data_IF_445242814944
#
_entry.id   IF_445242814944
#
_cell.length_a   1.000
_cell.length_b   1.000
_cell.length_c   1.000
_cell.angle_alpha   90.00
_cell.angle_beta   90.00
_cell.angle_gamma   90.00
#
_symmetry.space_group_name_H-M   'P 1'
#
loop_
_entity.id
_entity.type
_entity.pdbx_description
1 polymer ?
#
# COMPACT_ATOMS: atom_id res chain seq x y z
N UNK A 1 16.81 4.39 17.03
CA UNK A 1 16.15 3.79 15.68
C UNK A 1 16.14 5.06 15.05
N UNK A 2 15.48 4.24 13.79
CA UNK A 2 16.12 4.66 11.94
C UNK A 2 15.41 4.93 11.73
N UNK A 3 14.05 3.90 11.65
CA UNK A 3 12.75 4.36 11.14
C UNK A 3 11.59 4.67 12.08
N UNK A 4 10.82 5.30 11.68
CA UNK A 4 8.90 5.15 12.24
C UNK A 4 8.14 4.38 11.74
N UNK A 5 7.28 3.63 12.55
CA UNK A 5 6.04 2.59 11.75
C UNK A 5 4.64 3.12 12.52
N UNK A 6 4.46 4.50 12.05
CA UNK A 6 3.32 4.54 12.27
C UNK A 6 1.47 3.82 12.38
N UNK A 7 1.16 3.54 13.26
CA UNK A 7 -0.67 3.00 12.88
C UNK A 7 -1.36 3.92 12.19
N UNK A 8 -2.10 3.02 11.34
CA UNK A 8 -3.33 3.82 10.09
C UNK A 8 -4.26 3.94 10.90
N UNK A 9 -4.24 4.59 12.43
CA UNK A 9 -5.62 5.35 13.03
C UNK A 9 -4.85 5.59 14.39
N UNK A 10 -5.51 6.77 14.85
CA UNK A 10 -5.03 8.02 15.61
C UNK A 10 -5.24 7.74 16.86
N UNK A 11 -4.80 8.25 18.05
CA UNK A 11 -4.66 7.98 19.49
C UNK A 11 -5.96 8.27 20.19
N UNK A 12 -6.65 8.92 19.47
CA UNK A 12 -8.09 9.18 19.89
C UNK A 12 -9.18 7.95 19.58
N UNK A 13 -9.19 7.41 18.57
CA UNK A 13 -9.67 6.12 17.91
C UNK A 13 -9.15 5.32 17.30
N UNK A 14 -8.19 4.34 18.16
CA UNK A 14 -7.48 3.06 17.91
C UNK A 14 -8.51 2.15 17.02
N UNK A 15 -9.59 1.87 16.93
CA UNK A 15 -10.57 0.44 16.64
C UNK A 15 -10.67 0.83 15.21
N UNK A 16 -10.64 2.30 14.73
CA UNK A 16 -11.27 2.69 13.00
C UNK A 16 -10.18 3.80 12.56
N UNK A 17 -9.41 2.86 11.54
CA UNK A 17 -8.90 3.52 11.20
C UNK A 17 -8.91 4.33 10.09
N UNK A 18 -8.24 5.70 10.13
CA UNK A 18 -8.11 7.04 9.09
C UNK A 18 -7.38 6.77 8.02
N UNK A 19 -7.13 5.86 7.52
CA UNK A 19 -6.27 5.36 6.48
C UNK A 19 -6.43 4.45 6.09
N UNK A 20 -6.48 3.80 4.43
CA UNK A 20 -6.22 2.18 3.65
C UNK A 20 -4.98 2.33 3.00
N UNK A 21 -4.15 1.96 3.16
CA UNK A 21 -2.32 1.66 2.39
C UNK A 21 -2.45 0.62 1.44
N UNK A 22 -2.06 0.51 0.61
CA UNK A 22 -1.91 -0.16 0.02
C UNK A 22 -0.19 -0.51 -0.86
N UNK A 23 0.52 -1.55 -0.32
CA UNK A 23 2.00 -1.55 -0.70
C UNK A 23 2.19 -2.32 -1.89
N UNK A 24 3.16 -1.43 -2.77
CA UNK A 24 3.59 -2.31 -4.38
C UNK A 24 4.56 -2.63 -3.85
N UNK A 25 4.79 -3.77 -3.81
CA UNK A 25 5.90 -4.91 -3.39
C UNK A 25 6.39 -5.48 -5.07
N UNK A 26 7.36 -5.09 -5.95
CA UNK A 26 7.85 -5.98 -6.81
C UNK A 26 8.82 -7.26 -6.30
N UNK A 27 8.39 -8.35 -6.90
CA UNK A 27 8.80 -9.94 -7.03
C UNK A 27 10.42 -9.50 -7.68
N UNK A 28 10.68 -10.54 -7.46
CA UNK A 28 12.04 -10.94 -7.92
C UNK A 28 11.87 -11.10 -9.22
N UNK A 29 13.13 -10.12 -10.23
CA UNK A 29 12.99 -10.04 -11.27
C UNK A 29 12.27 -8.74 -12.20
N UNK A 30 11.11 -8.17 -11.12
CA UNK A 30 10.86 -7.08 -10.92
C UNK A 30 11.09 -5.62 -10.25
N UNK A 31 10.94 -4.26 -10.92
CA UNK A 31 11.65 -3.50 -10.06
C UNK A 31 10.80 -2.11 -9.86
N UNK A 32 11.39 -0.91 -9.62
CA UNK A 32 10.37 0.38 -9.54
C UNK A 32 9.67 0.52 -10.51
N UNK A 33 10.20 0.41 -11.74
CA UNK A 33 9.45 0.82 -12.88
C UNK A 33 7.92 -0.36 -12.85
N UNK A 34 8.10 -1.23 -12.61
CA UNK A 34 6.87 -1.92 -12.29
C UNK A 34 5.97 -1.54 -11.83
N UNK A 35 6.71 -1.22 -10.62
CA UNK A 35 5.64 -0.95 -9.55
C UNK A 35 5.11 0.47 -9.71
N UNK A 36 5.69 1.49 -10.59
CA UNK A 36 5.10 3.05 -11.27
C UNK A 36 4.15 2.51 -12.19
N UNK A 37 4.69 1.34 -13.19
CA UNK A 37 3.51 1.30 -14.00
C UNK A 37 1.75 0.72 -13.21
N UNK A 38 1.95 -0.30 -11.66
CA UNK A 38 0.65 -0.67 -11.11
C UNK A 38 0.13 0.70 -10.53
N UNK A 39 1.13 1.76 -9.81
CA UNK A 39 0.80 2.46 -9.20
C UNK A 39 -0.37 3.40 -9.86
N UNK A 40 -0.18 3.51 -11.34
CA UNK A 40 -0.69 4.72 -12.22
C UNK A 40 -1.93 3.54 -12.86
N UNK A 41 -2.17 2.39 -12.53
CA UNK A 41 -3.50 1.59 -12.73
C UNK A 41 -4.51 1.76 -11.13
N UNK A 42 -3.58 1.57 -10.08
CA UNK A 42 -4.31 2.05 -9.02
C UNK A 42 -4.87 3.70 -8.70
N UNK A 43 -3.98 4.31 -9.28
CA UNK A 43 -4.69 5.70 -9.57
C UNK A 43 -6.02 6.13 -10.05
N UNK A 44 -6.25 5.18 -11.36
CA UNK A 44 -7.51 4.76 -12.07
C UNK A 44 -8.27 4.21 -11.96
N UNK A 45 -8.00 2.99 -10.74
CA UNK A 45 -8.95 2.27 -9.64
C UNK A 45 -9.69 3.04 -9.01
N UNK A 46 -8.71 3.90 -8.63
CA UNK A 46 -9.03 4.82 -7.19
C UNK A 46 -10.08 6.21 -7.55
N UNK A 47 -9.80 6.83 -8.73
CA UNK A 47 -10.29 7.87 -9.64
C UNK A 47 -11.95 7.35 -10.25
N UNK A 48 -12.17 6.17 -10.16
CA UNK A 48 -13.44 5.35 -11.06
C UNK A 48 -14.12 5.20 -9.70
N UNK A 49 -13.66 5.04 -8.74
CA UNK A 49 -14.47 5.36 -7.44
C UNK A 49 -14.38 6.62 -6.52
N UNK A 50 -14.08 7.98 -6.99
CA UNK A 50 -13.79 9.18 -6.27
C UNK A 50 -13.16 8.88 -5.24
N UNK A 51 -11.69 8.31 -5.31
CA UNK A 51 -10.89 8.00 -4.02
C UNK A 51 -9.78 9.22 -4.35
N UNK A 52 -9.14 9.59 -3.69
CA UNK A 52 -7.32 10.20 -4.07
C UNK A 52 -6.28 8.96 -2.87
N UNK A 53 -5.50 8.72 -4.01
CA UNK A 53 -4.29 8.16 -3.34
C UNK A 53 -3.02 9.13 -3.51
N UNK A 54 -2.37 8.84 -2.48
CA UNK A 54 -1.18 9.91 -1.60
C UNK A 54 0.11 8.91 -2.02
N UNK A 55 0.58 8.68 -3.34
CA UNK A 55 1.84 7.69 -3.11
C UNK A 55 3.24 8.65 -2.62
N UNK A 56 4.08 7.35 -2.00
CA UNK A 56 4.94 7.45 -1.68
C UNK A 56 6.35 6.02 -1.87
N UNK A 57 7.20 6.54 -2.46
CA UNK A 57 8.79 5.38 -2.52
C UNK A 57 8.53 5.04 -0.59
N UNK A 58 8.90 3.56 -0.91
CA UNK A 58 8.86 2.86 0.48
C UNK A 58 10.27 3.45 1.08
N UNK A 59 11.65 3.43 0.13
CA UNK A 59 12.45 3.76 0.09
C UNK A 59 13.33 2.65 0.32
N UNK A 60 12.98 1.15 0.03
CA UNK A 60 13.53 0.56 -0.60
C UNK A 60 13.15 0.61 -2.16
N UNK A 61 12.59 -0.79 -2.38
CA UNK A 61 12.05 -1.34 -3.63
C UNK A 61 10.59 -0.83 -4.70
N UNK A 62 9.43 -0.58 -3.25
CA UNK A 62 8.32 -0.31 -3.66
C UNK A 62 7.78 0.79 -3.48
N UNK A 63 6.98 1.18 -3.80
CA UNK A 63 5.61 2.08 -3.22
C UNK A 63 4.39 1.98 -2.56
N UNK A 64 4.18 2.89 -1.76
CA UNK A 64 3.13 2.95 -0.86
C UNK A 64 2.00 3.68 -1.23
N UNK A 65 0.72 3.72 -1.34
CA UNK A 65 -0.20 4.56 -1.69
C UNK A 65 -1.41 4.78 -0.31
N UNK A 66 -0.93 6.11 -0.01
CA UNK A 66 -2.03 5.77 1.02
C UNK A 66 -3.06 7.07 0.33
N UNK A 67 -4.63 6.64 1.33
CA UNK A 67 -5.98 6.59 1.18
C UNK A 67 -6.61 7.13 1.95
N UNK A 68 -6.84 8.59 2.41
CA UNK A 68 -7.81 9.17 3.72
C UNK A 68 -9.15 8.96 3.88
N UNK A 69 -9.29 8.20 4.81
CA UNK A 69 -10.45 7.77 5.22
C UNK A 69 -11.38 8.91 6.72
N UNK A 70 -12.39 8.55 6.55
CA UNK A 70 -13.69 8.70 7.93
C UNK A 70 -13.15 7.44 8.72
N UNK A 71 -13.05 7.77 10.06
CA UNK A 71 -12.94 6.51 10.94
C UNK A 71 -14.41 6.09 11.29
N UNK A 72 -15.07 5.29 10.66
CA UNK A 72 -16.44 5.15 10.65
C UNK A 72 -16.11 3.57 9.98
N UNK A 73 -14.70 2.68 10.02
CA UNK A 73 -14.71 1.39 9.73
C UNK A 73 -13.59 1.09 10.60
N UNK A 74 -13.60 -0.69 10.69
CA UNK A 74 -12.88 -1.27 11.66
C UNK A 74 -11.67 -2.06 10.30
N UNK A 75 -10.41 -2.51 11.21
CA UNK A 75 -9.86 -3.10 10.40
C UNK A 75 -10.32 -4.02 9.61
N UNK A 76 -10.76 -4.87 9.65
CA UNK A 76 -11.08 -6.10 9.08
C UNK A 76 -12.34 -5.41 7.31
N UNK A 77 -12.79 -4.49 7.68
CA UNK A 77 -13.75 -3.89 6.83
C UNK A 77 -12.30 -2.77 5.54
N UNK A 78 -11.42 -1.86 6.41
CA UNK A 78 -10.44 -1.42 5.54
C UNK A 78 -9.88 -1.81 4.83
N UNK A 79 -8.99 -3.64 5.73
CA UNK A 79 -8.76 -4.32 4.37
C UNK A 79 -9.23 -5.13 3.64
N UNK A 80 -10.45 -5.28 3.88
CA UNK A 80 -11.42 -5.71 2.98
C UNK A 80 -11.60 -4.98 1.82
N UNK A 81 -11.53 -3.60 1.62
CA UNK A 81 -11.53 -2.72 0.87
C UNK A 81 -10.11 -2.64 0.14
N UNK A 82 -9.28 -2.90 0.58
CA UNK A 82 -7.44 -2.77 0.27
C UNK A 82 -7.40 -3.78 -0.69
N UNK A 83 -8.27 -5.30 -0.53
CA UNK A 83 -8.16 -6.25 -1.43
C UNK A 83 -9.15 -5.92 -2.51
N UNK A 84 -10.17 -5.12 -2.27
CA UNK A 84 -11.03 -4.96 -3.42
C UNK A 84 -10.48 -4.45 -4.33
N UNK A 85 -9.76 -3.24 -3.88
CA UNK A 85 -9.11 -2.33 -4.99
C UNK A 85 -7.81 -3.49 -5.49
N UNK A 86 -7.11 -4.16 -4.58
CA UNK A 86 -6.55 -4.50 -5.27
C UNK A 86 -6.54 -6.09 -6.56
N UNK A 87 -7.41 -6.25 -6.30
CA UNK A 87 -7.99 -7.51 -7.44
C UNK A 87 -8.56 -6.73 -8.63
N UNK A 88 -8.70 -5.62 -8.42
CA UNK A 88 -9.23 -4.58 -9.34
C UNK A 88 -8.42 -4.23 -10.11
N UNK A 89 -7.69 -3.83 -9.75
CA UNK A 89 -5.93 -3.73 -10.13
C UNK A 89 -5.13 -4.82 -11.02
N UNK A 90 -5.41 -5.54 -10.42
CA UNK A 90 -4.90 -7.27 -10.76
C UNK A 90 -5.55 -7.92 -12.25
N UNK A 91 -6.73 -6.97 -12.17
CA UNK A 91 -7.82 -7.00 -13.69
C UNK A 91 -7.36 -6.62 -14.76
N UNK A 92 -6.88 -5.58 -13.95
CA UNK A 92 -6.87 -4.65 -15.31
C UNK A 92 -5.24 -4.40 -15.74
N UNK A 93 -4.27 -4.88 -15.21
CA UNK A 93 -2.56 -5.16 -14.87
C UNK A 93 -1.95 -5.97 -14.62
N UNK A 94 -1.50 -6.74 -15.90
CA UNK A 94 -1.09 -7.96 -15.74
C UNK A 94 0.27 -8.45 -14.77
N UNK A 95 0.82 -7.11 -14.53
CA UNK A 95 1.56 -6.95 -13.58
C UNK A 95 1.62 -6.71 -12.11
N UNK A 96 0.11 -6.62 -11.61
CA UNK A 96 -0.35 -6.83 -10.58
C UNK A 96 -0.39 -8.36 -10.04
N UNK A 97 -0.25 -8.92 -8.83
CA UNK A 97 -0.79 -9.75 -8.27
C UNK A 97 -1.26 -9.97 -6.84
N UNK A 98 -2.27 -10.19 -6.55
CA UNK A 98 -2.67 -10.57 -5.00
C UNK A 98 -2.74 -11.67 -4.20
N UNK A 99 -1.70 -12.81 -5.68
CA UNK A 99 -1.32 -14.22 -5.51
C UNK A 99 -1.00 -14.51 -3.59
N UNK A 100 -1.64 -15.03 -2.91
CA UNK A 100 -1.27 -15.97 -1.21
C UNK A 100 0.18 -16.07 -1.25
N UNK A 101 0.51 -16.84 -1.71
CA UNK A 101 1.65 -18.22 -1.84
C UNK A 101 2.46 -17.09 -2.72
N UNK A 102 4.12 -17.16 -1.78
CA UNK A 102 5.33 -16.23 -2.74
C UNK A 102 5.79 -16.71 -3.98
N UNK A 103 5.52 -18.18 -4.00
CA UNK A 103 5.83 -18.91 -5.31
C UNK A 103 5.06 -18.67 -6.62
N UNK A 104 3.78 -17.68 -6.39
CA UNK A 104 2.64 -18.02 -7.45
C UNK A 104 2.88 -16.75 -7.62
N UNK A 105 3.48 -15.59 -6.83
CA UNK A 105 3.77 -13.88 -7.25
C UNK A 105 4.45 -13.96 -8.44
N UNK A 106 4.54 -13.15 -9.34
CA UNK A 106 4.90 -12.87 -10.44
C UNK A 106 4.37 -11.30 -10.81
N UNK A 107 4.91 -10.62 -10.92
CA UNK A 107 5.22 -8.98 -11.20
C UNK A 107 5.05 -8.10 -9.78
N UNK A 108 4.36 -7.27 -9.43
CA UNK A 108 4.31 -6.54 -8.41
C UNK A 108 2.34 -7.11 -7.26
N UNK A 109 3.53 -7.09 -6.28
CA UNK A 109 2.69 -7.88 -5.23
C UNK A 109 1.78 -6.38 -4.46
N UNK A 110 0.37 -6.50 -4.42
CA UNK A 110 0.00 -5.21 -4.07
C UNK A 110 -0.24 -6.18 -2.23
N UNK A 111 0.60 -5.78 -1.37
CA UNK A 111 0.37 -6.17 -0.08
C UNK A 111 -1.21 -5.44 0.58
N UNK A 112 -2.43 -6.11 0.30
CA UNK A 112 -3.16 -5.11 1.41
C UNK A 112 -3.59 -5.79 2.69
N UNK A 113 -2.34 -6.90 3.18
CA UNK A 113 -2.93 -7.49 4.75
C UNK A 113 -1.78 -6.25 5.49
N UNK A 114 -1.01 -4.91 4.60
CA UNK A 114 -0.68 -4.51 5.05
C UNK A 114 -1.81 -2.98 6.38
N UNK A 115 -3.08 -3.44 6.01
CA UNK A 115 -4.14 -2.59 6.83
C UNK A 115 -4.98 -3.42 7.80
N UNK A 116 -4.02 -4.69 8.38
CA UNK A 116 -4.39 -5.33 9.29
C UNK A 116 -3.91 -4.64 10.54
N UNK A 117 -4.21 -5.26 11.72
CA UNK A 117 -4.03 -4.32 13.20
C UNK A 117 -2.43 -4.83 13.25
N UNK A 118 -1.77 -4.09 14.24
CA UNK A 118 0.02 -3.78 13.98
C UNK A 118 0.99 -4.38 12.98
N UNK A 119 0.51 -3.88 11.74
CA UNK A 119 1.15 -3.44 11.00
C UNK A 119 1.94 -2.64 10.78
N UNK A 120 3.54 -3.08 10.05
CA UNK A 120 4.64 -1.98 9.73
C UNK A 120 4.23 -1.29 8.53
N UNK A 121 4.84 -0.09 8.56
CA UNK A 121 4.70 0.49 7.41
C UNK A 121 5.58 1.87 7.73
N UNK A 122 6.95 2.21 7.62
CA UNK A 122 7.46 2.88 7.52
C UNK A 122 6.77 4.19 6.95
N UNK A 123 7.13 5.50 8.07
CA UNK A 123 6.31 6.57 7.91
C UNK A 123 6.77 7.75 6.45
N UNK A 124 6.09 8.59 6.07
CA UNK A 124 6.60 9.21 5.08
C UNK A 124 7.64 10.01 6.09
N UNK A 125 9.14 10.85 5.17
CA UNK A 125 10.22 11.17 5.67
C UNK A 125 10.91 10.00 6.47
N UNK A 126 10.70 9.24 6.88
CA UNK A 126 11.61 7.86 7.65
C UNK A 126 12.49 7.65 6.81
N UNK A 127 13.88 7.90 7.49
CA UNK A 127 14.96 6.93 7.11
C UNK A 127 14.72 5.18 6.91
N UNK A 128 15.36 4.38 5.95
CA UNK A 128 15.05 3.50 6.15
C UNK A 128 16.71 3.07 6.56
N UNK A 129 16.93 1.77 6.47
CA UNK A 129 18.32 0.95 6.96
C UNK A 129 18.78 0.86 5.16
N UNK A 130 18.25 1.17 4.50
CA UNK A 130 19.11 1.32 3.38
C UNK A 130 19.59 2.50 3.04
N UNK A 131 19.36 3.80 3.98
CA UNK A 131 20.05 4.59 3.80
C UNK A 131 19.40 6.05 3.06
N UNK A 132 18.55 5.17 2.19
CA UNK A 132 17.35 6.12 1.33
C UNK A 132 15.94 6.44 2.53
N UNK A 133 15.49 7.57 2.36
CA UNK A 133 14.16 7.89 2.56
C UNK A 133 12.79 7.47 2.15
N UNK A 134 11.95 7.27 2.78
CA UNK A 134 10.61 7.00 2.19
C UNK A 134 9.70 8.49 2.03
N UNK A 135 9.56 8.90 0.47
CA UNK A 135 9.68 9.90 0.22
C UNK A 135 8.16 10.49 -0.50
N UNK A 136 7.39 10.86 0.16
CA UNK A 136 6.40 11.29 -0.80
C UNK A 136 6.46 12.21 -2.34
N UNK A 137 5.78 11.93 -3.31
CA UNK A 137 5.75 12.60 -4.41
C UNK A 137 4.39 12.64 -5.40
#
# INVERSE_FOLDING_TARGET
>A
CVDLNPWNARADDLEHPDELRLDLDPTEGYGFDACRSVAATVHDVLDSVALVGWPKTSGNRGIHIYVRLRQEWDYFQVRRAGLAIAREVERRNNLATTAWWKEEREGVFIDFNQNAWDKTIASAYSVRHTGYVSTPF
#
